data_IF_623630210802
#
_entry.id   IF_623630210802
#
_cell.length_a   1.000
_cell.length_b   1.000
_cell.length_c   1.000
_cell.angle_alpha   90.00
_cell.angle_beta   90.00
_cell.angle_gamma   90.00
#
_symmetry.space_group_name_H-M   'P 1'
#
loop_
_entity.id
_entity.type
_entity.pdbx_description
1 polymer ?
#
# COMPACT_ATOMS: atom_id res chain seq x y z
N UNK A 1 16.18 5.38 -73.01
CA UNK A 1 15.96 6.15 -72.15
C UNK A 1 14.85 6.08 -71.05
N UNK A 2 15.06 6.14 -69.93
CA UNK A 2 14.15 5.99 -68.99
C UNK A 2 14.26 4.31 -67.90
N UNK A 3 14.28 4.88 -66.77
CA UNK A 3 15.55 3.99 -65.73
C UNK A 3 13.75 3.81 -64.80
N UNK A 4 13.38 2.57 -64.04
CA UNK A 4 12.70 2.03 -62.96
C UNK A 4 13.67 0.80 -62.19
N UNK A 5 14.26 1.18 -61.11
CA UNK A 5 14.79 0.03 -60.56
C UNK A 5 14.09 -0.69 -59.32
N UNK A 6 13.57 -2.32 -59.84
CA UNK A 6 12.89 -2.72 -58.42
C UNK A 6 13.55 -3.95 -57.98
N UNK A 7 14.02 -3.68 -56.45
CA UNK A 7 15.03 -4.85 -55.89
C UNK A 7 13.82 -5.36 -54.98
N UNK A 8 13.16 -6.40 -54.84
CA UNK A 8 12.31 -7.16 -54.00
C UNK A 8 13.35 -8.34 -53.69
N UNK A 9 13.52 -8.64 -52.09
CA UNK A 9 13.35 -7.92 -50.92
C UNK A 9 13.59 -9.30 -50.09
N UNK A 10 14.31 -8.78 -48.67
CA UNK A 10 15.12 -9.44 -47.68
C UNK A 10 14.39 -10.32 -47.10
N UNK A 11 13.40 -11.23 -47.79
CA UNK A 11 12.50 -12.10 -46.13
C UNK A 11 12.89 -13.54 -45.91
N UNK A 12 13.94 -13.76 -46.00
CA UNK A 12 14.09 -15.64 -46.25
C UNK A 12 14.64 -16.18 -44.98
N UNK A 13 15.21 -14.42 -43.90
CA UNK A 13 16.09 -14.87 -43.08
C UNK A 13 15.76 -15.06 -41.66
N UNK A 14 14.47 -14.47 -41.46
CA UNK A 14 13.13 -13.73 -40.79
C UNK A 14 12.05 -14.95 -39.89
N UNK A 15 12.48 -16.09 -40.92
CA UNK A 15 11.55 -17.05 -40.44
C UNK A 15 12.72 -17.80 -39.59
N UNK A 16 13.70 -18.40 -39.70
CA UNK A 16 14.33 -19.14 -38.92
C UNK A 16 15.07 -18.48 -37.74
N UNK A 17 15.01 -17.43 -37.31
CA UNK A 17 15.13 -17.02 -36.07
C UNK A 17 14.22 -16.70 -35.10
N UNK A 18 12.27 -16.94 -35.22
CA UNK A 18 11.42 -16.43 -34.71
C UNK A 18 11.13 -18.52 -34.08
N UNK A 19 11.52 -19.18 -34.54
CA UNK A 19 11.15 -20.65 -34.22
C UNK A 19 12.48 -20.87 -33.12
N UNK A 20 13.64 -20.82 -33.43
CA UNK A 20 14.24 -20.93 -32.38
C UNK A 20 14.43 -20.18 -31.08
N UNK A 21 13.56 -18.91 -30.68
CA UNK A 21 13.20 -18.77 -29.66
C UNK A 21 11.91 -19.23 -28.60
N UNK A 22 11.21 -20.42 -29.57
CA UNK A 22 10.37 -21.06 -28.73
C UNK A 22 11.04 -22.18 -27.78
N UNK A 23 11.93 -22.32 -27.73
CA UNK A 23 12.23 -23.68 -27.56
C UNK A 23 13.53 -23.26 -25.92
N UNK A 24 13.91 -22.22 -25.69
CA UNK A 24 14.24 -21.87 -24.79
C UNK A 24 13.61 -21.91 -23.57
N UNK A 25 13.25 -22.64 -22.53
CA UNK A 25 12.63 -22.82 -21.36
C UNK A 25 12.53 -21.15 -20.63
N UNK A 26 11.57 -20.78 -20.37
CA UNK A 26 11.55 -19.69 -19.61
C UNK A 26 12.43 -19.56 -18.15
N UNK A 27 13.39 -18.93 -18.34
CA UNK A 27 14.18 -19.07 -17.18
C UNK A 27 13.57 -18.99 -15.49
N UNK A 28 13.46 -19.93 -14.45
CA UNK A 28 12.32 -20.03 -13.39
C UNK A 28 12.37 -18.31 -12.78
N UNK A 29 11.24 -18.03 -12.95
CA UNK A 29 10.74 -16.61 -12.03
C UNK A 29 11.30 -16.84 -10.83
N UNK A 30 12.39 -16.36 -10.44
CA UNK A 30 12.60 -16.68 -8.79
C UNK A 30 11.86 -15.47 -8.08
N UNK A 31 10.12 -16.34 -7.86
CA UNK A 31 9.75 -15.45 -6.73
C UNK A 31 10.17 -15.67 -5.66
N UNK A 32 10.92 -14.68 -5.25
CA UNK A 32 11.57 -14.97 -3.94
C UNK A 32 10.71 -14.83 -2.66
N UNK A 33 10.12 -16.26 -2.19
CA UNK A 33 9.42 -15.63 -1.40
C UNK A 33 10.60 -15.58 0.07
N UNK A 34 10.48 -14.25 0.26
CA UNK A 34 11.16 -13.98 1.25
C UNK A 34 10.87 -14.50 2.53
N UNK A 35 11.76 -15.07 3.80
CA UNK A 35 11.69 -15.39 5.00
C UNK A 35 11.38 -14.96 5.77
N UNK A 36 10.25 -15.69 6.59
CA UNK A 36 10.13 -14.67 8.10
C UNK A 36 11.23 -14.01 8.55
N UNK A 37 12.23 -14.87 8.80
CA UNK A 37 13.99 -13.84 9.02
C UNK A 37 14.31 -13.08 8.20
N UNK A 38 13.93 -12.80 6.84
CA UNK A 38 13.97 -11.71 6.25
C UNK A 38 13.47 -10.63 5.73
N UNK A 39 12.07 -10.93 6.23
CA UNK A 39 11.09 -9.91 6.39
C UNK A 39 11.00 -9.23 8.00
N UNK A 40 11.47 -10.22 9.11
CA UNK A 40 11.77 -9.34 10.12
C UNK A 40 13.15 -8.21 10.62
N UNK A 41 14.22 -8.66 9.57
CA UNK A 41 15.24 -7.87 8.90
C UNK A 41 15.05 -6.52 8.23
N UNK A 42 14.00 -6.69 7.21
CA UNK A 42 14.02 -5.76 6.22
C UNK A 42 13.26 -4.55 7.55
N UNK A 43 12.07 -5.12 8.23
CA UNK A 43 11.63 -4.13 9.09
C UNK A 43 12.62 -3.42 10.04
N UNK A 44 13.46 -4.26 10.66
CA UNK A 44 14.56 -3.77 11.47
C UNK A 44 15.18 -2.62 10.94
N UNK A 45 15.80 -2.84 9.72
CA UNK A 45 16.35 -1.74 8.86
C UNK A 45 15.80 -0.83 8.46
N UNK A 46 14.48 -0.95 8.25
CA UNK A 46 13.52 0.27 7.79
C UNK A 46 13.01 1.15 9.18
N UNK A 47 13.48 0.77 10.80
CA UNK A 47 13.18 1.72 11.52
C UNK A 47 14.90 2.36 11.88
N UNK A 48 15.75 1.83 11.85
CA UNK A 48 16.81 2.03 12.02
C UNK A 48 17.13 3.40 10.89
N UNK A 49 16.23 3.00 9.69
CA UNK A 49 16.35 4.38 8.88
C UNK A 49 15.83 5.57 9.34
N UNK A 50 14.74 5.09 9.86
CA UNK A 50 13.64 5.94 10.21
C UNK A 50 14.23 6.57 11.70
N UNK A 51 14.85 6.13 12.65
CA UNK A 51 15.36 6.53 13.72
C UNK A 51 17.24 7.43 13.35
N UNK A 52 17.30 7.31 12.64
CA UNK A 52 18.56 7.86 11.98
C UNK A 52 18.42 9.19 11.73
N UNK A 53 17.36 9.37 10.53
CA UNK A 53 16.53 10.56 10.35
C UNK A 53 15.68 11.52 11.36
N UNK A 54 15.39 10.85 12.07
CA UNK A 54 14.24 11.61 13.24
C UNK A 54 15.08 11.97 14.65
N UNK A 55 16.42 11.50 14.63
CA UNK A 55 17.46 11.99 15.90
C UNK A 55 18.72 12.48 14.51
N UNK A 56 18.19 12.80 13.81
CA UNK A 56 19.34 13.91 13.17
C UNK A 56 20.60 13.75 12.87
N UNK A 57 20.91 12.11 13.08
CA UNK A 57 22.86 11.82 13.11
C UNK A 57 23.04 11.87 11.73
N UNK A 58 24.19 12.65 11.62
CA UNK A 58 24.93 13.10 10.43
C UNK A 58 25.72 11.48 10.01
N UNK A 59 25.83 11.49 8.65
CA UNK A 59 26.40 10.22 7.65
C UNK A 59 27.71 10.05 8.72
N UNK A 60 28.34 11.07 8.73
CA UNK A 60 30.06 10.72 9.93
C UNK A 60 29.40 10.10 10.94
N UNK A 61 28.86 10.98 11.63
CA UNK A 61 28.34 10.31 13.06
C UNK A 61 27.69 8.87 13.04
N UNK A 62 27.14 8.58 12.10
CA UNK A 62 26.18 7.35 12.03
C UNK A 62 27.57 6.45 11.55
N UNK A 63 28.38 6.33 10.86
CA UNK A 63 29.55 5.28 10.38
C UNK A 63 30.57 5.46 11.69
N UNK A 64 30.64 6.65 11.95
CA UNK A 64 31.45 6.11 13.78
C UNK A 64 30.44 5.41 14.85
N UNK A 65 28.81 5.32 15.26
CA UNK A 65 28.44 4.77 15.79
C UNK A 65 28.54 3.32 15.34
N UNK A 66 27.96 2.99 14.19
CA UNK A 66 28.69 1.82 13.88
C UNK A 66 29.92 0.91 13.87
N UNK A 67 30.89 1.59 13.48
CA UNK A 67 32.38 1.60 13.81
C UNK A 67 32.78 0.93 14.93
N UNK A 68 32.37 1.65 16.00
CA UNK A 68 32.78 1.68 17.25
C UNK A 68 31.90 0.85 17.88
N UNK A 69 30.97 0.35 17.67
CA UNK A 69 29.93 -0.79 18.81
C UNK A 69 29.61 -2.21 18.07
N UNK A 70 29.96 -2.12 16.52
CA UNK A 70 29.74 -3.29 15.52
C UNK A 70 30.86 -3.71 14.89
N UNK A 71 31.52 -1.80 14.68
CA UNK A 71 32.95 -3.10 13.41
C UNK A 71 32.03 -2.60 12.23
N UNK A 72 31.15 -2.43 12.03
CA UNK A 72 30.63 -2.40 10.21
C UNK A 72 30.62 -0.94 10.25
N UNK A 73 30.59 -0.52 8.75
CA UNK A 73 30.55 0.57 7.74
C UNK A 73 29.08 1.18 7.59
N UNK A 74 28.15 -0.46 7.61
CA UNK A 74 27.14 -0.22 7.27
C UNK A 74 25.91 -1.07 8.25
N UNK A 75 24.69 -0.88 8.23
CA UNK A 75 23.63 -0.59 8.97
C UNK A 75 23.24 -2.30 8.30
N UNK A 76 23.20 -2.42 6.70
CA UNK A 76 23.02 -3.84 6.00
C UNK A 76 23.78 -4.60 6.12
N UNK A 77 24.95 -4.54 7.01
CA UNK A 77 25.65 -5.94 6.83
C UNK A 77 25.11 -6.90 8.55
N UNK A 78 25.08 -5.30 9.63
CA UNK A 78 24.09 -6.05 10.51
C UNK A 78 24.05 -7.33 11.10
N UNK A 79 24.06 -8.16 11.87
CA UNK A 79 23.50 -9.58 11.73
C UNK A 79 21.80 -9.25 12.20
N UNK A 80 20.30 -10.09 12.41
CA UNK A 80 19.70 -9.76 12.96
C UNK A 80 19.53 -8.98 14.26
N UNK A 81 20.22 -9.76 15.64
CA UNK A 81 20.83 -9.93 16.81
C UNK A 81 21.31 -8.60 17.10
N UNK A 82 21.95 -7.81 16.35
CA UNK A 82 22.63 -6.75 16.25
C UNK A 82 21.72 -5.60 15.59
N UNK A 83 20.72 -5.96 14.55
CA UNK A 83 20.20 -4.97 14.47
C UNK A 83 19.17 -4.56 15.45
N UNK A 84 18.58 -5.59 16.08
CA UNK A 84 17.66 -5.05 17.51
C UNK A 84 18.55 -4.86 18.47
N UNK A 85 19.44 -5.27 19.05
CA UNK A 85 20.51 -4.58 19.97
C UNK A 85 20.47 -2.49 19.58
N UNK A 86 20.94 -2.48 18.45
CA UNK A 86 21.01 -1.19 17.75
C UNK A 86 19.70 0.06 18.09
N UNK A 87 18.60 -0.72 17.47
CA UNK A 87 16.99 -0.37 17.53
C UNK A 87 16.76 0.01 19.23
N UNK A 88 17.42 -0.84 20.35
CA UNK A 88 17.14 -0.99 21.49
C UNK A 88 18.07 0.27 21.62
N UNK A 89 19.58 0.73 21.41
CA UNK A 89 19.85 2.02 21.74
C UNK A 89 19.73 3.38 20.81
N UNK A 90 19.25 3.29 20.17
CA UNK A 90 18.54 4.14 19.32
C UNK A 90 17.28 4.47 20.53
N UNK A 91 16.75 3.78 20.73
CA UNK A 91 15.54 4.10 21.16
C UNK A 91 16.07 4.36 22.95
N UNK A 92 16.99 4.10 23.52
CA UNK A 92 17.69 5.00 24.54
C UNK A 92 18.33 6.06 24.43
N UNK A 93 18.72 6.82 23.30
CA UNK A 93 19.15 8.07 22.89
C UNK A 93 17.59 9.02 22.51
N UNK A 94 16.28 8.50 22.89
CA UNK A 94 14.77 9.28 22.78
C UNK A 94 14.31 8.97 20.90
N UNK A 95 14.81 8.19 20.15
CA UNK A 95 14.02 7.69 19.31
C UNK A 95 12.68 6.73 20.06
N UNK A 96 11.60 7.02 19.73
CA UNK A 96 10.76 5.63 19.70
C UNK A 96 9.94 5.33 18.64
N UNK A 97 9.70 4.34 18.41
CA UNK A 97 8.93 3.68 17.59
C UNK A 97 7.59 4.23 17.19
N UNK A 98 7.76 5.27 16.00
CA UNK A 98 6.17 5.77 15.85
C UNK A 98 5.40 4.68 15.80
N UNK A 99 4.09 4.70 16.73
CA UNK A 99 3.24 3.27 16.33
C UNK A 99 3.06 3.22 14.83
N UNK A 100 3.18 2.38 13.96
CA UNK A 100 2.69 2.07 12.84
C UNK A 100 1.14 2.21 13.34
N UNK A 101 0.40 2.87 12.06
CA UNK A 101 -0.88 3.01 11.81
C UNK A 101 -1.32 1.88 11.78
N UNK A 102 -2.52 1.14 12.25
CA UNK A 102 -3.10 -0.03 12.57
C UNK A 102 -2.98 0.02 11.19
N UNK A 103 -3.15 -1.50 10.53
CA UNK A 103 -3.19 -2.03 9.07
C UNK A 103 -4.42 -1.63 8.23
N UNK A 104 -4.98 -1.79 9.65
CA UNK A 104 -7.01 -1.32 9.07
C UNK A 104 -7.44 -0.11 8.93
N UNK A 105 -6.43 1.30 9.13
CA UNK A 105 -6.86 2.79 8.19
C UNK A 105 -5.86 2.96 7.49
N UNK A 106 -5.13 2.30 6.55
CA UNK A 106 -4.06 2.89 6.19
C UNK A 106 -4.57 4.21 5.17
N UNK A 107 -5.71 4.68 5.02
CA UNK A 107 -6.15 5.76 4.29
C UNK A 107 -6.77 6.82 5.39
N UNK A 108 -7.23 6.78 6.31
CA UNK A 108 -8.02 7.48 7.32
C UNK A 108 -8.95 8.04 6.64
N UNK A 109 -9.93 9.11 7.62
CA UNK A 109 -11.00 9.99 7.28
C UNK A 109 -10.13 10.63 5.46
N UNK A 110 -11.05 10.66 4.55
CA UNK A 110 -10.83 11.42 3.63
C UNK A 110 -10.33 12.99 3.89
N UNK A 111 -9.76 13.47 3.62
CA UNK A 111 -9.62 15.27 3.14
C UNK A 111 -10.71 15.75 2.91
N UNK A 112 -11.40 16.55 2.95
CA UNK A 112 -12.76 17.14 2.18
C UNK A 112 -11.44 18.62 1.37
N UNK A 113 -10.96 18.20 0.12
CA UNK A 113 -10.22 19.26 -0.71
C UNK A 113 -10.74 20.33 -1.27
N UNK A 114 -12.39 20.78 -1.42
CA UNK A 114 -13.39 21.62 -2.19
C UNK A 114 -14.44 21.38 -1.32
N UNK A 115 -15.00 22.37 -1.04
CA UNK A 115 -16.61 22.79 -0.94
C UNK A 115 -16.80 22.91 -1.97
N UNK A 116 -17.78 21.78 -2.05
CA UNK A 116 -18.77 21.64 -3.59
C UNK A 116 -20.16 22.12 -3.12
N UNK A 117 -20.82 23.35 -4.08
CA UNK A 117 -22.32 24.38 -3.79
C UNK A 117 -23.52 22.99 -4.13
N UNK A 118 -23.16 22.67 -4.60
CA UNK A 118 -24.26 21.11 -5.11
C UNK A 118 -25.15 20.68 -3.85
N UNK A 119 -25.75 21.10 -2.80
CA UNK A 119 -26.76 20.48 -1.84
C UNK A 119 -26.92 19.80 -1.00
N UNK A 120 -26.22 18.33 -1.39
CA UNK A 120 -24.70 17.86 -0.36
C UNK A 120 -23.44 17.82 -0.44
N UNK A 121 -23.31 19.34 -0.35
CA UNK A 121 -21.39 18.95 -0.47
C UNK A 121 -20.61 17.92 0.02
N UNK A 122 -19.58 17.66 -1.03
CA UNK A 122 -18.75 16.54 -0.72
C UNK A 122 -18.63 16.07 0.82
N UNK A 123 -18.42 17.17 1.76
CA UNK A 123 -18.24 17.21 3.27
C UNK A 123 -19.23 16.16 3.35
N UNK A 124 -20.97 16.19 3.55
CA UNK A 124 -21.65 15.89 3.75
C UNK A 124 -22.20 14.24 3.03
N UNK A 125 -21.61 14.12 2.12
CA UNK A 125 -21.35 12.90 1.59
C UNK A 125 -20.49 11.78 2.77
N UNK A 126 -19.18 12.50 2.42
CA UNK A 126 -18.32 11.69 3.89
C UNK A 126 -18.82 11.63 4.69
N UNK A 127 -19.59 12.30 5.93
CA UNK A 127 -20.09 12.13 6.83
C UNK A 127 -21.59 10.70 6.89
N UNK A 128 -21.85 10.96 6.08
CA UNK A 128 -22.56 9.89 5.86
C UNK A 128 -22.46 8.51 5.28
N UNK A 129 -20.94 8.31 4.90
CA UNK A 129 -20.07 7.72 4.61
C UNK A 129 -19.41 6.99 5.95
N UNK A 130 -19.07 7.78 6.97
CA UNK A 130 -18.11 7.73 7.92
C UNK A 130 -19.93 7.19 9.32
N UNK A 131 -20.94 7.96 9.42
CA UNK A 131 -21.65 7.50 10.08
C UNK A 131 -22.60 5.88 9.82
N UNK A 132 -22.48 5.55 8.22
CA UNK A 132 -23.00 4.00 7.85
C UNK A 132 -22.00 2.79 8.17
N UNK A 133 -20.09 3.25 7.75
CA UNK A 133 -19.67 2.43 8.39
C UNK A 133 -19.39 2.07 9.74
N UNK A 134 -19.75 3.16 10.70
CA UNK A 134 -19.99 3.37 12.60
C UNK A 134 -21.21 2.47 12.71
N UNK A 135 -22.19 2.43 11.67
CA UNK A 135 -23.50 1.57 11.84
C UNK A 135 -23.35 0.33 11.42
N UNK A 136 -22.45 -0.55 10.61
CA UNK A 136 -22.30 -1.70 10.11
C UNK A 136 -21.46 -2.01 11.27
N UNK A 137 -19.81 -1.25 11.52
CA UNK A 137 -19.32 -1.54 12.87
C UNK A 137 -19.89 -2.05 14.06
N UNK A 138 -21.25 -1.80 14.07
CA UNK A 138 -21.86 -2.22 15.69
C UNK A 138 -22.50 -2.93 14.99
N UNK A 139 -23.20 -3.28 13.99
CA UNK A 139 -23.91 -4.16 13.27
C UNK A 139 -23.43 -5.82 13.67
N UNK A 140 -22.18 -5.48 13.12
CA UNK A 140 -20.51 -6.69 13.13
C UNK A 140 -19.95 -6.85 14.41
N UNK A 141 -19.71 -5.80 15.20
CA UNK A 141 -19.24 -6.21 16.45
C UNK A 141 -17.70 -5.51 16.84
N UNK A 142 -17.67 -4.50 15.48
CA UNK A 142 -16.42 -4.64 14.87
C UNK A 142 -15.96 -2.99 14.75
N UNK A 143 -15.67 -2.37 14.59
CA UNK A 143 -14.81 -1.37 13.91
C UNK A 143 -14.64 -1.59 12.55
N UNK A 144 -15.71 -0.42 11.68
CA UNK A 144 -15.18 -0.51 10.27
C UNK A 144 -14.77 0.77 9.71
N UNK A 145 -13.81 0.35 8.64
CA UNK A 145 -12.43 1.55 8.60
C UNK A 145 -12.97 2.39 7.39
N UNK A 146 -12.37 3.49 6.88
CA UNK A 146 -12.54 3.68 6.08
C UNK A 146 -12.52 3.11 4.70
N UNK A 147 -10.85 2.34 5.11
CA UNK A 147 -10.24 1.13 4.17
C UNK A 147 -11.65 0.53 3.11
N UNK A 148 -12.59 0.07 4.22
CA UNK A 148 -13.29 -0.79 3.03
C UNK A 148 -14.44 0.14 2.03
N UNK A 149 -14.83 1.79 2.23
CA UNK A 149 -15.46 2.31 1.63
C UNK A 149 -14.62 2.83 0.53
N UNK A 150 -13.33 2.50 0.29
CA UNK A 150 -12.34 2.92 -0.25
C UNK A 150 -12.58 2.01 -0.89
N UNK A 151 -12.47 0.51 -0.72
CA UNK A 151 -12.40 -1.14 -1.46
C UNK A 151 -13.83 -0.91 -2.06
N UNK A 152 -15.29 -0.44 -1.85
CA UNK A 152 -16.22 -0.42 -2.59
C UNK A 152 -16.25 0.57 -3.70
N UNK A 153 -15.56 1.35 -3.43
CA UNK A 153 -15.20 2.89 -4.14
C UNK A 153 -14.31 1.98 -5.49
N UNK A 154 -13.11 1.48 -5.15
CA UNK A 154 -12.67 0.77 -5.86
C UNK A 154 -13.20 -0.22 -6.80
N UNK A 155 -13.93 -1.17 -6.84
CA UNK A 155 -14.74 -1.78 -7.08
C UNK A 155 -16.04 -1.37 -8.30
N UNK A 156 -16.37 0.12 -7.85
CA UNK A 156 -17.27 0.60 -8.68
C UNK A 156 -16.53 1.35 -10.12
N UNK A 157 -15.57 2.58 -9.55
CA UNK A 157 -14.85 3.23 -10.25
C UNK A 157 -13.52 3.07 -10.77
N UNK A 158 -12.24 1.93 -9.81
CA UNK A 158 -11.13 1.94 -9.94
C UNK A 158 -10.01 2.88 -8.93
N UNK A 159 -11.12 3.94 -8.50
CA UNK A 159 -10.41 4.90 -7.83
C UNK A 159 -9.98 4.00 -6.22
N UNK A 160 -8.67 3.97 -5.82
CA UNK A 160 -8.38 3.98 -4.33
C UNK A 160 -8.58 4.86 -3.48
N UNK A 161 -8.47 6.02 -3.49
CA UNK A 161 -8.85 7.17 -2.57
C UNK A 161 -10.53 7.79 -2.48
N UNK A 162 -11.42 7.98 -1.51
CA UNK A 162 -12.59 9.00 -1.88
C UNK A 162 -12.33 10.22 -2.08
N UNK A 163 -11.13 10.94 -1.18
CA UNK A 163 -10.15 11.89 -1.66
C UNK A 163 -10.43 12.72 -3.04
N UNK A 164 -10.37 11.59 -4.01
CA UNK A 164 -10.64 11.87 -5.81
C UNK A 164 -11.60 11.44 -6.17
N UNK A 165 -12.93 10.99 -5.74
CA UNK A 165 -14.05 10.53 -6.10
C UNK A 165 -14.89 11.69 -6.16
N UNK A 166 -15.68 11.98 -7.53
CA UNK A 166 -16.96 12.43 -7.68
C UNK A 166 -18.17 12.52 -6.92
N UNK A 167 -18.43 13.75 -6.67
CA UNK A 167 -20.08 13.44 -5.98
C UNK A 167 -21.14 12.47 -6.26
N UNK A 168 -20.96 12.42 -7.49
CA UNK A 168 -22.29 10.99 -8.32
C UNK A 168 -21.27 9.60 -7.48
N UNK A 169 -20.02 9.32 -7.55
CA UNK A 169 -19.65 7.84 -7.28
C UNK A 169 -19.51 7.77 -5.68
N UNK A 170 -19.40 9.36 -4.78
CA UNK A 170 -19.74 9.19 -3.22
C UNK A 170 -21.11 8.49 -3.46
N UNK A 171 -22.15 8.84 -3.66
CA UNK A 171 -23.50 8.35 -3.54
C UNK A 171 -23.39 7.04 -4.25
N UNK A 172 -22.84 6.64 -5.02
CA UNK A 172 -22.87 5.52 -5.51
C UNK A 172 -22.08 4.61 -4.44
N UNK A 173 -21.51 4.81 -3.36
CA UNK A 173 -20.59 4.49 -1.85
C UNK A 173 -21.71 4.15 -1.11
N UNK A 174 -22.02 5.60 -0.51
CA UNK A 174 -23.50 5.80 0.37
C UNK A 174 -24.90 4.42 -0.05
N UNK A 175 -25.08 4.77 -1.48
CA UNK A 175 -25.91 3.51 -1.77
C UNK A 175 -25.65 1.53 -1.30
N UNK A 176 -24.32 1.41 -1.70
CA UNK A 176 -23.96 0.09 -1.16
C UNK A 176 -24.06 0.07 0.01
N UNK A 177 -23.66 0.56 0.29
CA UNK A 177 -23.11 0.63 2.14
C UNK A 177 -24.63 0.77 2.87
N UNK A 178 -25.60 1.84 2.48
CA UNK A 178 -27.01 1.72 2.65
C UNK A 178 -27.38 0.30 2.51
N UNK A 179 -27.64 -0.68 1.32
CA UNK A 179 -27.89 -1.77 1.31
C UNK A 179 -26.96 -3.23 2.54
N UNK A 180 -25.93 -2.86 2.40
CA UNK A 180 -25.35 -3.52 3.07
C UNK A 180 -25.35 -3.64 4.78
N UNK A 181 -25.83 -2.45 5.37
CA UNK A 181 -26.52 -2.27 6.83
C UNK A 181 -27.96 -2.82 6.70
N UNK A 182 -28.66 -2.55 6.05
CA UNK A 182 -29.97 -3.40 5.89
C UNK A 182 -30.05 -4.45 5.83
N UNK A 183 -29.32 -5.62 4.80
CA UNK A 183 -29.01 -6.97 5.21
C UNK A 183 -28.37 -7.44 6.18
N UNK A 184 -27.43 -6.69 6.97
CA UNK A 184 -27.24 -7.02 7.95
C UNK A 184 -27.82 -7.15 8.96
N UNK A 185 -28.68 -6.14 9.29
CA UNK A 185 -29.76 -5.60 10.44
C UNK A 185 -30.41 -6.82 10.32
N UNK A 186 -31.23 -7.33 9.02
CA UNK A 186 -32.12 -8.31 8.35
C UNK A 186 -31.94 -9.75 9.60
N UNK A 187 -30.28 -9.92 9.24
CA UNK A 187 -29.65 -10.74 9.88
C UNK A 187 -29.68 -10.73 11.03
N UNK A 188 -29.25 -10.05 12.00
CA UNK A 188 -28.82 -9.57 12.85
C UNK A 188 -30.28 -9.60 13.85
N UNK A 189 -31.46 -9.56 13.12
CA UNK A 189 -32.80 -9.36 13.71
C UNK A 189 -33.69 -10.64 13.51
N UNK A 190 -33.17 -11.99 12.82
CA UNK A 190 -33.31 -13.28 11.97
C UNK A 190 -32.76 -14.21 13.31
N UNK A 191 -31.62 -13.45 14.23
CA UNK A 191 -31.07 -14.70 14.56
C UNK A 191 -31.45 -14.65 16.38
N UNK A 192 -31.77 -13.38 16.77
CA UNK A 192 -32.81 -13.29 17.99
C UNK A 192 -33.87 -13.77 18.04
N UNK A 193 -34.41 -14.49 16.91
CA UNK A 193 -35.94 -15.25 17.46
C UNK A 193 -35.98 -16.75 17.03
#
# INVERSE_FOLDING_TARGET
MAKILEMPGAISHLKTKREERRQKPAPPVKRSRNTRSENIRKGLLAKVHVAKAQLGLDDADWRALLEERFGVRSSALLSLGQLESLVGHLEKRGWSPSRIRKPFDRHGKPHVATRDDSGMGREGQLRKIEALLAELGRAEGRYMPWDYAAAILKHQTGLTRLEYAEPSQLRGVIAALSKNVASKRRHADAATV
#
